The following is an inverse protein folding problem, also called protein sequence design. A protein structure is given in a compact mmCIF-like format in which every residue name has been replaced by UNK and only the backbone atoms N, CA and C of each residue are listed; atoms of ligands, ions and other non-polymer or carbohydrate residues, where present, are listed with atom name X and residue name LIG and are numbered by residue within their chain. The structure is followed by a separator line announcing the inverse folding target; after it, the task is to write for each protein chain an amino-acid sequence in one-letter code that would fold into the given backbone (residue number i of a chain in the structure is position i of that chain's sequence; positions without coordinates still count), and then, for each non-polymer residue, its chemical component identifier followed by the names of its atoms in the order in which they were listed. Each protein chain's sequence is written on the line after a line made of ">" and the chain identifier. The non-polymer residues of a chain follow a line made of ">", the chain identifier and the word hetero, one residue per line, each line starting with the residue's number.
data_IF_983245096743
#
_entry.id   IF_983245096743
#
_cell.length_a   1.000
_cell.length_b   1.000
_cell.length_c   1.000
_cell.angle_alpha   90.00
_cell.angle_beta   90.00
_cell.angle_gamma   90.00
#
_symmetry.space_group_name_H-M   'P 1'
#
loop_
_entity.id
_entity.type
_entity.pdbx_description
1 polymer ?
#
# COMPACT_ATOMS: atom_id res chain seq x y z
N UNK A 1 10.85 19.08 -10.96
CA UNK A 1 11.69 18.63 -12.11
C UNK A 1 12.48 17.26 -10.93
N UNK A 2 12.46 16.12 -11.33
CA UNK A 2 13.00 15.06 -10.77
C UNK A 2 14.09 14.88 -10.53
N UNK A 3 14.63 14.81 -9.30
CA UNK A 3 16.92 15.15 -9.24
C UNK A 3 17.28 13.99 -9.83
N UNK A 4 18.26 14.76 -10.77
CA UNK A 4 19.09 13.68 -11.42
C UNK A 4 20.06 12.45 -10.45
N UNK A 5 19.99 11.44 -11.23
CA UNK A 5 20.38 10.52 -10.71
C UNK A 5 21.96 10.24 -10.68
N UNK A 6 22.61 11.03 -10.01
CA UNK A 6 24.34 11.17 -10.46
C UNK A 6 24.99 10.14 -10.86
N UNK A 7 24.92 9.18 -9.72
CA UNK A 7 25.54 8.12 -8.70
C UNK A 7 25.27 6.71 -10.23
N UNK A 8 23.90 6.96 -10.71
CA UNK A 8 23.82 5.79 -11.87
C UNK A 8 24.41 6.25 -12.69
N UNK A 9 24.45 7.56 -13.36
CA UNK A 9 25.40 8.15 -14.56
C UNK A 9 27.16 7.79 -14.29
N UNK A 10 27.16 7.87 -12.69
CA UNK A 10 28.82 7.63 -12.74
C UNK A 10 29.10 5.69 -12.68
N UNK A 11 28.35 5.34 -12.07
CA UNK A 11 28.40 3.71 -11.85
C UNK A 11 28.31 2.87 -13.95
N UNK A 12 27.40 3.56 -14.00
CA UNK A 12 27.86 3.56 -16.13
C UNK A 12 28.70 3.56 -16.34
N UNK A 13 29.69 5.12 -16.28
CA UNK A 13 31.27 5.74 -17.44
C UNK A 13 31.57 4.18 -16.59
N UNK A 14 32.12 3.92 -14.77
CA UNK A 14 32.63 2.98 -14.13
C UNK A 14 32.87 1.91 -15.23
N UNK A 15 31.60 1.47 -15.45
CA UNK A 15 31.53 0.07 -16.08
C UNK A 15 31.62 -0.19 -17.81
N UNK A 16 32.54 1.20 -18.27
CA UNK A 16 32.69 1.75 -19.51
C UNK A 16 31.53 1.77 -20.75
N UNK A 17 30.26 1.98 -20.08
CA UNK A 17 29.41 2.28 -21.13
C UNK A 17 29.43 3.63 -21.58
N UNK A 18 28.55 4.42 -22.67
CA UNK A 18 27.80 5.04 -23.01
C UNK A 18 26.56 5.02 -22.84
N UNK A 19 25.74 5.96 -22.91
CA UNK A 19 24.30 6.14 -23.02
C UNK A 19 24.64 4.69 -24.01
N UNK A 20 24.18 5.42 -24.90
CA UNK A 20 24.12 4.20 -26.59
C UNK A 20 24.43 2.97 -26.19
N UNK A 21 25.92 2.76 -25.58
CA UNK A 21 26.26 0.94 -25.30
C UNK A 21 25.33 0.81 -23.98
N UNK A 22 25.11 1.53 -23.36
CA UNK A 22 24.18 0.41 -22.06
C UNK A 22 22.74 0.31 -22.89
N UNK A 23 22.27 0.68 -23.91
CA UNK A 23 20.91 1.27 -24.51
C UNK A 23 21.06 -0.48 -25.14
N UNK A 24 22.00 -0.21 -25.93
CA UNK A 24 22.16 -1.17 -27.12
C UNK A 24 22.25 -2.70 -25.89
N UNK A 25 23.05 -2.80 -24.79
CA UNK A 25 23.36 -3.74 -23.81
C UNK A 25 21.82 -4.43 -23.34
N UNK A 26 21.30 -3.46 -22.82
CA UNK A 26 19.99 -3.72 -22.36
C UNK A 26 18.58 -3.94 -23.25
N UNK A 27 19.03 -3.49 -24.61
CA UNK A 27 17.76 -3.95 -25.72
C UNK A 27 16.63 -2.84 -25.18
N UNK A 28 17.19 -1.57 -25.14
CA UNK A 28 16.38 -0.75 -25.18
C UNK A 28 16.97 0.30 -26.07
N UNK A 29 16.02 1.53 -25.70
CA UNK A 29 16.33 2.76 -26.32
C UNK A 29 17.39 4.05 -25.68
N UNK A 30 17.75 4.69 -25.92
CA UNK A 30 18.72 5.54 -25.37
C UNK A 30 18.23 6.66 -24.55
N UNK A 31 16.99 6.72 -25.06
CA UNK A 31 15.97 8.12 -24.21
C UNK A 31 15.64 7.27 -23.08
N UNK A 32 15.66 6.29 -23.16
CA UNK A 32 14.88 5.42 -21.52
C UNK A 32 16.19 5.18 -20.38
N UNK A 33 17.62 5.02 -21.13
CA UNK A 33 18.51 5.57 -20.21
C UNK A 33 18.97 6.81 -20.02
N UNK A 34 18.24 7.79 -20.58
CA UNK A 34 18.24 9.39 -20.37
C UNK A 34 17.29 9.79 -19.29
N UNK A 35 16.05 8.91 -19.55
CA UNK A 35 14.87 9.01 -18.24
C UNK A 35 15.35 8.39 -16.79
N UNK A 36 16.16 7.27 -17.31
CA UNK A 36 16.55 6.63 -15.33
C UNK A 36 17.87 7.61 -14.70
N UNK A 37 18.96 8.14 -15.49
CA UNK A 37 19.50 8.98 -15.19
C UNK A 37 19.05 10.19 -14.86
N UNK A 38 18.37 10.93 -15.37
CA UNK A 38 17.38 12.09 -15.25
C UNK A 38 16.45 11.95 -14.18
N UNK A 39 16.50 10.85 -13.56
CA UNK A 39 15.37 10.57 -12.22
C UNK A 39 13.26 10.30 -12.53
N UNK A 40 13.42 10.38 -14.17
CA UNK A 40 12.14 10.45 -14.51
C UNK A 40 11.49 9.28 -14.55
N UNK A 41 11.84 7.90 -14.69
CA UNK A 41 11.37 6.97 -14.88
C UNK A 41 12.23 5.65 -14.14
N UNK A 42 12.00 4.93 -13.93
CA UNK A 42 12.73 3.43 -13.32
C UNK A 42 12.52 2.46 -14.48
N UNK A 43 13.79 1.80 -14.09
CA UNK A 43 13.52 0.30 -15.07
C UNK A 43 12.66 -0.49 -14.42
N UNK A 44 12.11 -1.01 -14.93
CA UNK A 44 11.74 -2.30 -15.07
C UNK A 44 11.89 -3.27 -14.03
N UNK A 45 11.12 -4.21 -13.25
CA UNK A 45 12.04 -5.09 -12.55
C UNK A 45 12.70 -6.16 -13.01
N UNK A 46 12.69 -6.43 -14.32
CA UNK A 46 13.30 -7.45 -15.28
C UNK A 46 14.34 -6.79 -15.85
N UNK A 47 14.03 -5.44 -16.06
CA UNK A 47 15.27 -4.78 -17.12
C UNK A 47 16.33 -4.58 -15.66
N UNK A 48 16.07 -4.53 -14.57
CA UNK A 48 17.11 -3.95 -13.01
C UNK A 48 17.98 -5.54 -12.90
N UNK A 49 17.62 -6.49 -13.42
CA UNK A 49 18.63 -7.79 -13.50
C UNK A 49 19.64 -7.47 -13.78
N UNK A 50 19.75 -7.45 -15.49
CA UNK A 50 20.41 -6.71 -16.56
C UNK A 50 20.98 -5.26 -16.23
N UNK A 51 20.58 -4.49 -15.91
CA UNK A 51 21.53 -3.36 -15.65
C UNK A 51 22.23 -3.72 -14.62
N UNK A 52 21.81 -3.94 -13.27
CA UNK A 52 22.65 -4.50 -12.22
C UNK A 52 24.00 -5.56 -12.51
N UNK A 53 24.07 -6.26 -13.67
CA UNK A 53 25.12 -7.01 -14.30
C UNK A 53 25.96 -6.19 -15.39
N UNK A 54 25.34 -5.23 -15.95
CA UNK A 54 25.82 -4.76 -17.08
C UNK A 54 26.61 -3.77 -16.33
N UNK A 55 26.20 -2.90 -15.23
CA UNK A 55 27.16 -2.48 -14.10
C UNK A 55 27.82 -3.26 -13.31
N UNK A 56 28.10 -4.00 -13.22
CA UNK A 56 28.91 -5.22 -12.17
C UNK A 56 28.08 -4.66 -10.74
N UNK A 57 27.37 -4.32 -10.57
CA UNK A 57 26.84 -3.78 -8.80
C UNK A 57 26.12 -4.97 -8.53
N UNK A 58 25.73 -5.19 -6.95
CA UNK A 58 24.77 -6.19 -6.88
C UNK A 58 23.33 -5.62 -6.87
N UNK A 59 22.57 -6.50 -6.74
CA UNK A 59 20.90 -6.39 -6.77
C UNK A 59 20.96 -4.86 -5.74
N UNK A 60 21.08 -5.13 -4.37
CA UNK A 60 20.91 -3.92 -3.73
C UNK A 60 21.82 -2.98 -3.95
N UNK A 61 23.35 -2.84 -4.51
CA UNK A 61 23.74 -1.69 -5.16
C UNK A 61 23.08 -0.93 -6.29
N UNK A 62 22.59 -2.10 -7.19
CA UNK A 62 21.92 -0.85 -8.05
C UNK A 62 20.97 -0.43 -7.50
N UNK A 63 20.09 -0.70 -6.68
CA UNK A 63 18.73 0.17 -5.67
C UNK A 63 19.06 1.59 -5.02
N UNK A 64 20.85 1.48 -4.74
CA UNK A 64 21.47 2.38 -4.00
C UNK A 64 21.25 3.49 -4.81
N UNK A 65 21.71 3.12 -5.79
CA UNK A 65 22.23 4.12 -7.28
C UNK A 65 21.30 4.56 -7.78
N UNK A 66 19.84 3.51 -8.03
CA UNK A 66 18.59 4.21 -8.24
C UNK A 66 17.67 5.10 -7.18
N UNK A 67 17.91 5.02 -5.92
CA UNK A 67 17.77 5.52 -4.06
C UNK A 67 18.55 7.32 -4.71
N UNK A 68 19.31 7.31 -5.21
CA UNK A 68 20.10 8.79 -4.96
C UNK A 68 19.26 10.22 -4.93
N UNK A 69 17.73 9.48 -5.97
CA UNK A 69 16.81 10.94 -5.87
C UNK A 69 16.03 10.72 -4.72
N UNK A 70 15.85 9.81 -3.80
CA UNK A 70 14.77 9.82 -2.52
C UNK A 70 15.32 10.72 -1.41
N UNK A 71 16.71 11.72 -1.64
CA UNK A 71 16.94 12.31 -0.74
C UNK A 71 16.72 13.54 -1.44
N UNK A 72 15.65 13.96 -1.08
CA UNK A 72 14.44 15.07 -0.95
C UNK A 72 14.80 15.46 0.39
N UNK A 73 15.19 17.27 0.74
CA UNK A 73 15.24 17.59 1.88
C UNK A 73 14.15 17.42 2.80
N UNK A 74 13.25 17.21 2.54
CA UNK A 74 11.91 16.36 3.08
C UNK A 74 12.05 15.54 4.01
N UNK A 75 12.56 14.28 3.57
CA UNK A 75 13.04 13.03 3.91
C UNK A 75 14.07 12.96 4.87
N UNK A 76 14.95 14.14 5.11
CA UNK A 76 16.06 14.25 6.22
C UNK A 76 15.87 14.41 7.43
N UNK A 77 14.53 15.10 7.90
CA UNK A 77 13.90 15.60 9.01
C UNK A 77 13.17 13.85 9.46
N UNK A 78 12.68 13.09 8.82
CA UNK A 78 12.06 12.00 9.50
C UNK A 78 13.06 10.95 9.72
N UNK A 79 14.30 10.54 9.07
CA UNK A 79 15.65 10.39 9.27
C UNK A 79 16.11 10.63 11.13
N UNK A 80 15.54 11.43 11.82
CA UNK A 80 16.20 11.58 12.81
C UNK A 80 15.07 11.66 14.07
N UNK A 81 14.58 9.95 14.23
CA UNK A 81 13.85 9.96 15.57
C UNK A 81 15.02 8.69 16.27
N UNK A 82 15.69 9.12 17.29
CA UNK A 82 16.59 8.07 18.47
C UNK A 82 15.21 6.79 18.59
N UNK A 83 16.43 5.83 18.19
CA UNK A 83 15.60 4.29 19.07
C UNK A 83 15.70 4.79 20.85
N UNK A 84 14.54 4.10 20.91
CA UNK A 84 13.39 3.77 22.18
C UNK A 84 14.56 3.55 23.26
N UNK A 85 15.88 4.48 23.80
CA UNK A 85 16.66 4.14 24.92
C UNK A 85 17.25 5.45 25.20
N UNK A 86 16.22 6.67 25.70
CA UNK A 86 16.54 7.72 26.83
C UNK A 86 15.43 8.45 26.82
N UNK A 87 14.79 8.64 27.37
CA UNK A 87 14.00 9.95 27.66
C UNK A 87 15.00 10.89 28.34
N UNK A 88 15.41 11.93 28.44
CA UNK A 88 15.71 13.17 28.60
C UNK A 88 14.41 14.53 28.48
N UNK A 89 14.13 14.89 30.16
CA UNK A 89 13.22 16.24 30.49
C UNK A 89 13.65 17.30 29.80
N UNK A 90 13.87 17.73 28.52
CA UNK A 90 13.98 19.41 28.69
C UNK A 90 12.71 20.03 28.57
N UNK A 91 12.13 21.25 28.88
CA UNK A 91 10.57 22.36 28.60
C UNK A 91 10.85 22.78 26.97
N UNK A 92 11.97 22.86 26.96
CA UNK A 92 11.80 24.00 25.61
C UNK A 92 11.41 23.13 24.40
N UNK A 93 10.72 21.85 24.00
CA UNK A 93 10.08 21.49 22.70
C UNK A 93 8.85 21.66 22.18
N UNK A 94 8.17 22.53 23.51
CA UNK A 94 7.01 23.05 23.63
C UNK A 94 6.35 23.35 21.89
N UNK A 95 7.61 24.58 21.54
CA UNK A 95 7.71 25.41 20.35
C UNK A 95 7.57 24.67 18.97
N UNK A 96 8.33 23.80 18.51
CA UNK A 96 7.46 22.45 17.92
C UNK A 96 6.41 22.25 17.01
N UNK A 97 5.44 22.22 17.96
CA UNK A 97 4.11 20.85 17.89
C UNK A 97 3.09 22.36 17.64
N UNK A 98 3.35 23.85 17.46
CA UNK A 98 2.98 24.51 17.21
C UNK A 98 2.29 25.23 15.40
N UNK A 99 2.86 24.14 14.90
CA UNK A 99 3.14 24.68 13.19
C UNK A 99 2.02 24.28 12.36
N UNK A 100 1.24 22.96 12.81
CA UNK A 100 0.19 22.34 12.22
C UNK A 100 -1.14 22.32 12.32
N UNK A 101 -1.12 23.64 13.21
CA UNK A 101 -2.90 24.16 12.96
C UNK A 101 -3.47 24.02 13.80
N UNK A 102 -3.63 25.01 15.09
CA UNK A 102 -4.89 25.22 15.77
C UNK A 102 -4.73 26.56 15.42
N UNK A 103 -5.77 27.51 14.91
CA UNK A 103 -5.89 28.54 14.93
C UNK A 103 -6.93 28.82 15.83
N UNK A 104 -5.98 29.24 17.13
CA UNK A 104 -5.89 29.22 18.73
C UNK A 104 -6.96 30.82 18.62
N UNK A 105 -8.42 30.95 18.88
CA UNK A 105 -8.92 31.93 19.37
C UNK A 105 -8.25 31.53 20.87
N UNK A 106 -8.12 32.79 21.44
CA UNK A 106 -7.60 32.86 22.32
C UNK A 106 -8.65 32.88 23.85
N UNK A 107 -8.84 31.89 24.67
CA UNK A 107 -9.28 31.91 25.65
C UNK A 107 -8.68 31.16 26.88
N UNK A 108 -8.24 31.31 27.81
CA UNK A 108 -7.24 31.50 28.83
C UNK A 108 -7.76 30.34 29.67
N UNK A 109 -7.11 29.17 29.96
CA UNK A 109 -7.23 28.04 31.14
C UNK A 109 -6.62 26.96 31.21
N UNK A 110 -5.49 26.29 31.17
CA UNK A 110 -5.65 24.15 32.06
C UNK A 110 -6.63 23.58 31.24
N UNK A 111 -6.08 22.96 29.68
CA UNK A 111 -6.87 22.22 29.16
C UNK A 111 -5.81 21.48 27.99
N UNK A 112 -5.10 20.19 28.05
CA UNK A 112 -4.71 19.57 27.28
C UNK A 112 -5.44 19.12 26.16
N UNK A 113 -6.18 19.77 25.12
CA UNK A 113 -6.64 19.47 23.94
C UNK A 113 -5.54 18.42 22.65
N UNK A 114 -5.57 17.70 22.90
CA UNK A 114 -4.48 16.89 21.67
C UNK A 114 -4.95 16.50 20.72
N UNK A 115 -6.70 16.60 20.34
CA UNK A 115 -7.35 16.35 19.72
C UNK A 115 -8.35 17.24 19.31
N UNK A 116 -8.95 18.48 18.53
CA UNK A 116 -9.80 19.20 18.71
C UNK A 116 -11.04 17.84 18.42
N UNK A 117 -12.07 18.84 18.24
CA UNK A 117 -13.54 17.82 17.15
C UNK A 117 -12.94 17.15 16.06
N UNK A 118 -13.27 16.20 15.97
CA UNK A 118 -13.00 15.20 15.19
C UNK A 118 -14.47 15.20 13.70
N UNK A 119 -14.38 15.49 12.70
CA UNK A 119 -15.25 16.31 11.75
C UNK A 119 -15.42 15.12 10.40
N UNK A 120 -15.71 15.26 9.33
CA UNK A 120 -15.83 14.54 8.33
C UNK A 120 -14.93 14.72 7.42
N UNK A 121 -14.22 16.21 7.52
CA UNK A 121 -13.42 16.58 7.07
C UNK A 121 -11.61 15.54 6.96
N UNK A 122 -11.45 15.15 8.10
CA UNK A 122 -10.65 14.21 8.92
C UNK A 122 -10.82 12.93 8.03
N UNK A 123 -12.12 12.47 8.08
CA UNK A 123 -12.29 10.84 7.84
C UNK A 123 -11.64 11.22 6.26
N UNK A 124 -12.28 12.08 5.47
CA UNK A 124 -11.89 12.45 3.93
C UNK A 124 -10.42 12.60 3.38
N UNK A 125 -9.85 13.28 4.75
CA UNK A 125 -8.18 12.94 4.57
C UNK A 125 -7.50 11.70 4.97
N UNK A 126 -8.23 11.24 5.88
CA UNK A 126 -7.63 9.63 6.25
C UNK A 126 -7.78 9.11 4.99
N UNK A 127 -9.19 9.12 4.15
CA UNK A 127 -9.32 8.31 3.23
C UNK A 127 -8.66 8.64 2.05
N UNK A 128 -8.14 9.66 1.37
CA UNK A 128 -7.29 10.25 0.57
C UNK A 128 -5.99 10.19 0.96
N UNK A 129 -5.49 10.17 1.87
CA UNK A 129 -3.80 9.20 2.11
C UNK A 129 -3.79 7.70 2.21
N UNK A 130 -5.02 7.17 2.66
CA UNK A 130 -4.96 5.83 2.13
C UNK A 130 -5.00 5.27 0.51
N UNK A 131 -5.65 6.62 -0.25
CA UNK A 131 -5.63 6.40 -1.50
C UNK A 131 -3.72 6.50 -2.11
N UNK A 132 -3.69 7.75 -1.51
CA UNK A 132 -2.42 7.90 -2.19
C UNK A 132 -1.19 6.96 -2.14
N UNK A 133 -0.87 6.20 -0.81
CA UNK A 133 -0.47 4.85 -0.23
C UNK A 133 -1.12 4.07 -1.02
N UNK A 134 -1.89 3.30 -1.55
CA UNK A 134 -1.72 2.77 -2.40
C UNK A 134 -2.03 2.74 -4.18
N UNK A 135 -1.54 4.01 -4.73
CA UNK A 135 -1.50 4.44 -5.88
C UNK A 135 0.24 4.82 -5.81
N UNK A 136 0.96 4.99 -4.86
CA UNK A 136 2.49 4.76 -4.74
C UNK A 136 3.32 3.36 -4.83
N UNK A 137 2.14 2.66 -3.78
CA UNK A 137 2.58 0.93 -4.41
C UNK A 137 2.78 0.37 -5.56
N UNK A 138 1.50 0.81 -6.25
CA UNK A 138 1.22 0.56 -7.77
C UNK A 138 2.23 0.82 -8.81
N UNK A 139 2.72 2.09 -8.28
CA UNK A 139 3.82 2.40 -9.34
C UNK A 139 5.17 2.52 -8.44
N UNK A 140 5.51 1.63 -7.64
CA UNK A 140 6.57 1.73 -7.04
C UNK A 140 7.58 0.70 -6.04
N UNK A 141 5.80 0.05 -5.79
CA UNK A 141 6.55 -1.21 -4.70
C UNK A 141 6.22 -0.99 -3.41
N UNK A 142 6.00 -2.05 -2.76
CA UNK A 142 5.21 -1.72 -1.26
C UNK A 142 6.56 -1.62 -0.02
N UNK A 143 7.84 -2.01 -0.59
CA UNK A 143 9.07 -2.04 0.67
C UNK A 143 9.01 -1.00 1.59
N UNK A 144 8.91 0.31 1.46
CA UNK A 144 9.07 1.30 2.14
C UNK A 144 7.70 2.05 2.77
N UNK A 145 6.71 1.28 2.08
CA UNK A 145 5.59 2.01 2.67
C UNK A 145 4.71 1.64 3.46
N UNK A 146 4.22 0.66 3.75
CA UNK A 146 4.09 -0.23 5.26
C UNK A 146 4.26 0.54 6.31
N UNK A 147 5.80 1.61 6.38
CA UNK A 147 5.89 2.25 7.12
C UNK A 147 5.06 2.96 7.48
N UNK A 148 4.82 3.88 6.76
CA UNK A 148 3.76 4.88 6.29
C UNK A 148 2.58 4.96 6.38
N UNK A 149 2.12 3.66 6.14
CA UNK A 149 0.98 2.81 6.66
C UNK A 149 0.29 2.55 8.36
N UNK A 150 1.82 1.80 8.81
CA UNK A 150 1.75 2.09 9.99
C UNK A 150 1.22 3.52 11.02
N UNK A 151 2.36 4.10 10.76
CA UNK A 151 2.14 5.53 11.08
C UNK A 151 0.62 6.35 10.93
N UNK A 152 0.35 6.56 9.86
CA UNK A 152 -1.34 6.66 9.53
C UNK A 152 -1.94 5.96 10.40
N UNK A 153 -2.02 4.49 10.39
CA UNK A 153 -3.14 3.73 11.50
C UNK A 153 -2.97 4.62 12.69
N UNK A 154 -1.72 4.49 13.19
CA UNK A 154 -1.36 5.26 14.45
C UNK A 154 -2.15 6.91 14.89
N UNK A 155 -2.02 7.02 13.98
CA UNK A 155 -2.55 8.59 13.95
C UNK A 155 -4.13 8.23 14.20
N UNK A 156 -4.48 7.93 12.99
CA UNK A 156 -6.16 7.10 13.01
C UNK A 156 -6.86 6.77 14.19
N UNK A 157 -5.88 5.58 14.92
CA UNK A 157 -6.08 4.80 16.09
C UNK A 157 -6.39 6.38 17.39
N UNK A 158 -5.31 7.00 17.20
CA UNK A 158 -5.34 8.01 18.03
C UNK A 158 -6.68 9.25 18.12
N UNK A 159 -6.98 9.51 16.70
CA UNK A 159 -8.14 10.27 16.67
C UNK A 159 -9.26 9.79 17.14
N UNK A 160 -9.36 7.98 16.80
CA UNK A 160 -10.50 7.57 17.94
C UNK A 160 -10.46 7.25 19.32
N UNK A 161 -9.62 7.28 19.80
CA UNK A 161 -9.04 7.12 21.13
C UNK A 161 -9.55 8.50 22.13
N UNK A 162 -8.79 9.33 21.22
CA UNK A 162 -8.63 10.91 22.51
C UNK A 162 -9.60 11.95 21.15
N UNK A 163 -9.79 11.76 20.40
CA UNK A 163 -11.02 12.57 19.57
C UNK A 163 -12.66 12.79 20.22
N UNK A 164 -13.27 14.18 19.90
CA UNK A 164 -14.32 14.10 20.07
C UNK A 164 -15.16 14.24 18.74
N UNK A 165 -16.28 13.11 18.96
CA UNK A 165 -17.02 13.33 17.75
C UNK A 165 -18.03 12.42 17.51
N UNK A 166 -19.00 12.96 16.81
CA UNK A 166 -20.55 12.54 16.75
C UNK A 166 -20.07 11.05 15.84
N UNK A 167 -21.39 10.11 16.34
CA UNK A 167 -21.64 8.91 16.15
C UNK A 167 -21.19 8.32 15.44
N UNK A 168 -21.96 9.13 13.90
CA UNK A 168 -21.95 9.16 12.50
C UNK A 168 -20.10 9.52 12.07
N UNK A 169 -19.68 10.57 12.55
CA UNK A 169 -18.24 10.55 12.18
C UNK A 169 -17.28 9.16 13.04
N UNK A 170 -17.64 9.13 13.76
CA UNK A 170 -16.93 7.60 14.48
C UNK A 170 -16.97 6.43 13.79
N UNK A 171 -18.19 6.26 13.52
CA UNK A 171 -18.44 4.83 12.76
C UNK A 171 -17.79 5.32 10.94
N UNK A 172 -17.97 6.37 10.60
CA UNK A 172 -16.87 6.81 9.07
C UNK A 172 -15.48 6.58 9.52
N UNK A 173 -14.76 6.89 10.59
CA UNK A 173 -13.48 6.91 10.78
C UNK A 173 -13.44 5.61 11.47
N UNK A 174 -14.04 4.88 11.85
CA UNK A 174 -13.95 3.25 12.19
C UNK A 174 -13.63 2.70 10.60
N UNK A 175 -14.68 2.81 9.68
CA UNK A 175 -14.54 2.25 8.58
C UNK A 175 -13.08 2.75 7.41
N UNK A 176 -12.87 3.94 7.64
CA UNK A 176 -11.51 4.33 6.88
C UNK A 176 -10.14 3.70 7.48
N UNK A 177 -10.44 3.67 8.88
CA UNK A 177 -9.56 2.90 9.76
C UNK A 177 -9.07 1.65 9.53
N UNK A 178 -10.30 1.00 9.26
CA UNK A 178 -10.02 -0.46 8.98
C UNK A 178 -9.69 -0.73 7.56
N UNK A 179 -10.35 0.08 6.28
CA UNK A 179 -9.59 0.27 5.41
C UNK A 179 -8.23 0.44 5.19
N UNK A 180 -7.56 1.35 6.11
CA UNK A 180 -6.12 1.34 5.91
C UNK A 180 -5.46 0.41 6.59
N UNK A 181 -6.22 -0.03 7.68
CA UNK A 181 -5.48 -1.14 8.29
C UNK A 181 -5.02 -2.43 7.16
N UNK A 182 -6.42 -3.01 6.16
CA UNK A 182 -6.13 -3.65 4.99
C UNK A 182 -4.75 -3.54 4.07
N UNK A 183 -5.04 -2.29 3.96
CA UNK A 183 -3.56 -1.82 2.92
C UNK A 183 -2.42 -1.89 3.07
N UNK A 184 -2.38 -1.25 5.20
CA UNK A 184 -1.13 -1.79 5.80
C UNK A 184 -0.72 -3.16 5.62
N UNK A 185 -1.90 -3.89 5.95
CA UNK A 185 -1.59 -5.09 6.10
C UNK A 185 -0.63 -5.96 5.00
N UNK A 186 -1.40 -5.75 3.68
CA UNK A 186 -1.00 -5.58 2.38
C UNK A 186 0.76 -5.01 2.08
N UNK A 187 0.72 -3.86 2.32
CA UNK A 187 2.03 -3.42 2.24
C UNK A 187 3.11 -4.18 2.73
N UNK A 188 2.44 -4.51 4.44
CA UNK A 188 3.73 -5.25 5.31
C UNK A 188 3.83 -7.01 4.26
N UNK A 189 3.44 -7.05 3.43
CA UNK A 189 3.01 -8.37 3.03
C UNK A 189 4.14 -8.33 2.31
N UNK A 190 3.84 -7.37 1.11
CA UNK A 190 4.73 -7.29 -0.35
C UNK A 190 6.36 -6.93 0.62
N UNK A 191 5.95 -6.31 1.29
CA UNK A 191 7.72 -5.94 2.62
C UNK A 191 7.95 -7.17 2.97
N UNK A 192 7.40 -8.05 2.92
CA UNK A 192 8.01 -9.25 4.38
C UNK A 192 7.26 -9.17 5.57
N UNK A 193 7.17 -8.38 6.06
CA UNK A 193 6.72 -8.14 7.53
C UNK A 193 5.75 -8.54 8.09
N UNK A 194 5.56 -9.93 8.19
CA UNK A 194 4.22 -10.76 7.97
C UNK A 194 3.75 -10.72 9.92
N UNK A 195 4.51 -10.38 10.22
CA UNK A 195 4.00 -10.25 11.84
C UNK A 195 3.17 -8.60 11.82
N UNK A 196 3.74 -7.41 11.53
CA UNK A 196 3.11 -6.44 11.08
C UNK A 196 1.81 -6.63 10.27
N UNK A 197 1.79 -7.37 9.24
CA UNK A 197 0.66 -7.80 8.42
C UNK A 197 -0.32 -8.20 9.06
N UNK A 198 0.01 -9.24 10.14
CA UNK A 198 -1.08 -10.21 10.59
C UNK A 198 -1.79 -9.10 11.85
N UNK A 199 -1.19 -8.17 12.74
CA UNK A 199 -1.39 -7.34 13.29
C UNK A 199 -2.67 -6.53 12.24
N UNK A 200 -2.13 -6.06 11.50
CA UNK A 200 -3.03 -5.03 11.01
C UNK A 200 -4.44 -5.40 10.45
N UNK A 201 -4.15 -6.77 9.56
CA UNK A 201 -5.42 -7.58 9.39
C UNK A 201 -6.18 -8.55 10.42
N UNK A 202 -5.80 -8.00 11.68
CA UNK A 202 -6.61 -8.57 12.85
C UNK A 202 -7.01 -7.60 13.30
N UNK A 203 -6.30 -5.87 13.45
CA UNK A 203 -6.95 -5.49 14.22
C UNK A 203 -8.54 -4.78 13.20
N UNK A 204 -8.25 -4.73 11.53
CA UNK A 204 -8.95 -4.63 10.38
C UNK A 204 -10.46 -5.61 10.89
N UNK A 205 -10.40 -6.98 10.86
CA UNK A 205 -10.87 -7.79 11.85
C UNK A 205 -11.76 -7.12 13.21
N UNK A 206 -10.88 -6.69 14.25
CA UNK A 206 -11.60 -6.05 14.66
C UNK A 206 -12.45 -5.22 14.94
N UNK A 207 -12.20 -4.27 14.55
CA UNK A 207 -12.94 -2.83 13.87
C UNK A 207 -14.05 -3.16 13.09
N UNK A 208 -14.14 -4.46 12.15
CA UNK A 208 -14.98 -4.69 10.90
C UNK A 208 -16.59 -4.95 12.03
N UNK A 209 -16.08 -5.88 12.98
CA UNK A 209 -16.89 -6.66 13.64
C UNK A 209 -17.60 -5.65 14.75
N UNK A 210 -16.92 -4.42 15.67
CA UNK A 210 -17.40 -3.47 15.73
C UNK A 210 -18.63 -2.61 14.81
N UNK A 211 -17.88 -1.95 13.44
CA UNK A 211 -18.31 -1.62 13.02
C UNK A 211 -19.67 -2.19 12.37
N UNK A 212 -19.64 -3.30 12.14
CA UNK A 212 -20.41 -4.22 11.44
C UNK A 212 -20.50 -4.41 9.78
N UNK A 213 -19.58 -3.98 9.42
CA UNK A 213 -18.67 -3.78 7.98
C UNK A 213 -18.60 -5.33 7.47
N UNK A 214 -19.39 -5.73 6.75
CA UNK A 214 -18.84 -7.20 5.86
C UNK A 214 -17.42 -7.02 5.23
N UNK A 215 -17.52 -5.94 4.33
CA UNK A 215 -16.86 -6.05 3.48
C UNK A 215 -15.23 -5.81 3.69
N UNK A 216 -15.41 -5.51 5.02
CA UNK A 216 -13.78 -5.20 5.88
C UNK A 216 -13.37 -6.49 6.19
N UNK A 217 -15.05 -7.22 7.02
CA UNK A 217 -14.80 -8.32 7.89
C UNK A 217 -14.27 -9.31 6.89
N UNK A 218 -14.93 -9.53 5.36
CA UNK A 218 -14.15 -10.60 4.59
C UNK A 218 -13.02 -10.30 3.98
N UNK A 219 -12.37 -9.38 3.73
CA UNK A 219 -11.39 -8.84 3.38
C UNK A 219 -10.30 -8.79 4.19
N UNK A 220 -10.20 -8.66 5.43
CA UNK A 220 -9.58 -8.92 6.74
C UNK A 220 -9.28 -10.19 6.87
N UNK A 221 -10.36 -11.71 7.03
CA UNK A 221 -10.44 -12.74 7.01
C UNK A 221 -9.16 -13.32 5.73
N UNK A 222 -9.42 -12.86 4.58
CA UNK A 222 -8.87 -12.71 3.33
C UNK A 222 -7.56 -12.69 3.48
N UNK A 223 -7.11 -11.78 4.07
CA UNK A 223 -5.48 -11.08 4.06
C UNK A 223 -5.35 -11.99 5.14
N UNK A 224 -6.06 -12.41 6.28
CA UNK A 224 -5.16 -13.19 7.28
C UNK A 224 -4.78 -14.84 7.34
N UNK A 225 -5.94 -14.94 5.81
CA UNK A 225 -5.86 -16.26 5.25
C UNK A 225 -4.57 -16.81 3.79
N UNK A 226 -4.31 -15.67 3.31
CA UNK A 226 -3.23 -14.98 2.48
C UNK A 226 -1.90 -15.40 2.91
N UNK A 227 -2.00 -14.39 4.36
CA UNK A 227 0.01 -14.12 5.03
C UNK A 227 0.03 -15.24 5.56
N UNK A 228 -0.85 -16.50 6.12
CA UNK A 228 -0.78 -17.60 6.77
C UNK A 228 -0.38 -18.76 5.82
N UNK A 229 -0.95 -18.25 4.66
CA UNK A 229 0.01 -19.68 3.47
C UNK A 229 1.16 -19.07 3.06
N UNK A 230 1.94 -17.35 3.32
CA UNK A 230 2.73 -17.22 3.01
C UNK A 230 3.87 -17.86 4.10
N UNK A 231 3.61 -18.05 5.30
CA UNK A 231 4.15 -17.96 6.47
C UNK A 231 4.33 -19.39 6.62
N UNK A 232 4.10 -20.29 5.69
CA UNK A 232 4.00 -21.78 5.69
C UNK A 232 2.95 -22.35 7.06
N UNK A 233 1.69 -21.64 6.65
CA UNK A 233 0.62 -22.01 7.68
C UNK A 233 -0.77 -22.51 7.57
N UNK A 234 -0.67 -23.47 6.11
CA UNK A 234 -1.68 -23.65 5.35
C UNK A 234 -3.48 -24.14 5.84
N UNK A 235 -3.16 -24.72 7.00
CA UNK A 235 -4.35 -25.19 7.80
C UNK A 235 -5.13 -24.07 8.68
N UNK A 236 -4.30 -22.78 9.28
CA UNK A 236 -4.52 -21.76 9.69
C UNK A 236 -5.32 -20.68 8.41
N UNK A 237 -4.92 -21.16 7.35
CA UNK A 237 -4.77 -20.04 6.26
C UNK A 237 -6.17 -20.46 5.07
N UNK A 238 -6.57 -21.96 5.43
CA UNK A 238 -7.64 -22.80 5.21
C UNK A 238 -8.86 -22.18 5.67
N UNK A 239 -8.63 -21.98 7.15
CA UNK A 239 -9.87 -22.31 8.33
C UNK A 239 -9.97 -20.09 8.17
N UNK A 240 -9.26 -19.07 8.35
CA UNK A 240 -9.66 -17.91 7.38
C UNK A 240 -10.39 -17.45 6.47
N UNK A 241 -9.85 -18.59 5.12
CA UNK A 241 -10.36 -18.49 3.80
C UNK A 241 -11.74 -18.61 3.65
N UNK A 242 -12.14 -19.88 4.68
CA UNK A 242 -13.75 -20.42 4.77
C UNK A 242 -14.45 -19.15 5.32
N UNK A 243 -14.11 -18.64 6.48
CA UNK A 243 -14.45 -17.37 7.09
C UNK A 243 -14.77 -16.42 6.53
N UNK A 244 -13.81 -16.09 5.79
CA UNK A 244 -14.13 -15.22 4.27
C UNK A 244 -15.19 -15.26 3.31
N UNK A 245 -15.25 -16.26 2.63
CA UNK A 245 -16.29 -17.16 2.29
C UNK A 245 -17.53 -17.14 2.64
N UNK A 246 -17.71 -17.57 4.12
CA UNK A 246 -18.91 -17.23 4.51
C UNK A 246 -19.43 -16.24 5.10
N UNK A 247 -18.36 -15.15 5.76
CA UNK A 247 -18.83 -13.39 5.30
C UNK A 247 -19.11 -13.20 4.22
N UNK A 248 -19.05 -13.62 3.13
CA UNK A 248 -18.89 -12.87 2.04
C UNK A 248 -20.82 -13.24 1.27
N UNK A 249 -20.95 -14.67 1.93
CA UNK A 249 -21.87 -15.17 1.44
C UNK A 249 -23.52 -14.18 0.68
N UNK A 250 -24.07 -13.25 1.42
CA UNK A 250 -24.40 -12.48 1.25
C UNK A 250 -24.29 -10.73 0.70
N UNK A 251 -22.74 -10.93 0.72
CA UNK A 251 -22.29 -9.39 -0.67
C UNK A 251 -21.92 -9.67 -2.03
N UNK A 252 -21.64 -8.66 -2.32
CA UNK A 252 -21.57 -8.45 -3.90
C UNK A 252 -20.55 -9.33 -4.91
N UNK A 253 -20.74 -9.66 -5.75
CA UNK A 253 -19.57 -10.12 -6.71
C UNK A 253 -18.07 -9.88 -6.33
N UNK A 254 -17.54 -8.64 -5.71
CA UNK A 254 -16.16 -8.29 -5.68
C UNK A 254 -16.00 -9.02 -4.54
N UNK A 255 -17.01 -8.95 -3.06
CA UNK A 255 -16.50 -9.70 -2.19
C UNK A 255 -16.41 -10.99 -1.99
N UNK A 256 -17.05 -12.01 -2.74
CA UNK A 256 -16.64 -13.34 -3.48
C UNK A 256 -15.53 -13.52 -4.04
N UNK A 257 -14.99 -12.42 -4.87
CA UNK A 257 -14.18 -12.96 -5.77
C UNK A 257 -12.73 -12.87 -4.80
N UNK A 258 -12.89 -11.70 -3.93
CA UNK A 258 -12.03 -11.68 -2.89
C UNK A 258 -11.65 -12.37 -1.89
N UNK A 259 -12.40 -13.16 -1.70
CA UNK A 259 -12.75 -14.30 -0.62
C UNK A 259 -11.70 -15.69 -1.06
N UNK A 260 -11.93 -15.82 -2.30
CA UNK A 260 -12.03 -16.80 -3.25
C UNK A 260 -10.57 -17.06 -3.93
N UNK A 261 -9.80 -15.54 -4.29
CA UNK A 261 -9.06 -15.63 -4.38
C UNK A 261 -7.67 -15.68 -3.40
N UNK A 262 -8.10 -15.60 -2.12
CA UNK A 262 -7.26 -15.75 -0.84
C UNK A 262 -7.42 -17.14 -0.47
N UNK A 263 -8.65 -18.05 -0.95
CA UNK A 263 -8.99 -19.63 -0.70
C UNK A 263 -7.71 -20.16 -1.52
N UNK A 264 -7.41 -19.80 -2.71
CA UNK A 264 -6.89 -20.36 -3.65
C UNK A 264 -7.18 -21.18 -4.62
N UNK A 265 -9.04 -20.97 -3.99
CA UNK A 265 -10.27 -21.68 -5.01
C UNK A 265 -10.22 -20.60 -6.62
N UNK A 266 -9.16 -20.77 -7.61
CA UNK A 266 -9.14 -20.08 -8.77
C UNK A 266 -10.24 -19.87 -9.56
N UNK A 267 -11.13 -21.34 -9.66
CA UNK A 267 -11.96 -21.48 -10.70
C UNK A 267 -13.07 -20.04 -10.04
N UNK A 268 -13.40 -20.15 -8.96
CA UNK A 268 -14.51 -19.47 -8.29
C UNK A 268 -14.04 -17.88 -8.06
N UNK A 269 -12.87 -17.86 -8.17
CA UNK A 269 -12.33 -16.17 -8.27
C UNK A 269 -12.35 -15.73 -9.26
N UNK A 270 -12.08 -16.66 -10.49
CA UNK A 270 -12.29 -16.54 -12.03
C UNK A 270 -13.54 -15.63 -12.52
N UNK A 271 -15.13 -16.74 -11.88
CA UNK A 271 -16.24 -16.77 -12.18
C UNK A 271 -16.58 -14.69 -11.82
N UNK A 272 -16.50 -15.15 -9.98
CA UNK A 272 -16.96 -13.47 -9.70
C UNK A 272 -15.56 -12.27 -10.18
N UNK A 273 -14.57 -12.37 -10.82
CA UNK A 273 -13.96 -11.46 -11.57
C UNK A 273 -15.20 -11.48 -12.92
N UNK A 274 -15.20 -12.00 -13.47
CA UNK A 274 -16.15 -11.97 -14.59
C UNK A 274 -17.41 -11.29 -14.64
N UNK A 275 -18.10 -11.53 -13.27
CA UNK A 275 -19.26 -11.19 -12.79
C UNK A 275 -19.18 -9.52 -12.56
N UNK A 276 -17.84 -8.92 -12.52
CA UNK A 276 -17.13 -8.10 -11.85
C UNK A 276 -17.02 -7.24 -13.25
N UNK A 277 -16.28 -7.92 -13.69
CA UNK A 277 -16.19 -7.05 -15.14
C UNK A 277 -17.20 -6.80 -16.01
N UNK A 278 -18.58 -7.27 -16.19
CA UNK A 278 -19.79 -7.46 -16.67
C UNK A 278 -20.65 -6.08 -16.10
N UNK A 279 -20.51 -6.13 -14.69
CA UNK A 279 -20.86 -4.96 -14.09
C UNK A 279 -19.98 -4.07 -14.43
N UNK A 280 -19.07 -3.60 -14.52
CA UNK A 280 -17.82 -2.59 -14.95
C UNK A 280 -18.82 -1.95 -16.44
N UNK A 281 -18.37 -3.10 -17.29
CA UNK A 281 -19.10 -3.35 -18.71
C UNK A 281 -20.48 -2.45 -18.63
N UNK A 282 -21.43 -2.71 -17.85
CA UNK A 282 -22.79 -2.13 -17.91
C UNK A 282 -22.84 -0.41 -17.59
N UNK A 283 -21.34 -0.07 -17.24
CA UNK A 283 -20.96 1.59 -16.56
C UNK A 283 -21.24 1.58 -15.52
N UNK A 284 -20.86 0.56 -14.65
CA UNK A 284 -20.23 0.56 -13.03
C UNK A 284 -19.00 1.45 -12.85
N UNK A 285 -18.86 2.38 -13.10
CA UNK A 285 -17.54 3.26 -13.05
C UNK A 285 -17.16 3.86 -11.26
N UNK A 286 -16.31 2.56 -10.98
CA UNK A 286 -15.55 2.43 -9.67
C UNK A 286 -14.34 2.20 -10.21
N UNK A 287 -13.62 3.08 -9.95
CA UNK A 287 -11.98 2.81 -9.77
C UNK A 287 -11.65 2.23 -8.65
N UNK A 288 -12.28 1.61 -7.38
CA UNK A 288 -11.99 1.36 -6.24
C UNK A 288 -12.05 -0.22 -7.31
N UNK A 289 -12.87 -0.57 -7.58
CA UNK A 289 -13.04 -2.10 -8.34
C UNK A 289 -12.35 -2.50 -9.12
N UNK A 290 -12.01 -1.66 -10.14
CA UNK A 290 -10.78 -1.63 -11.06
C UNK A 290 -9.39 -2.15 -10.16
N UNK A 291 -9.26 -1.22 -8.65
CA UNK A 291 -8.00 -1.41 -8.10
C UNK A 291 -7.99 -3.21 -7.09
N UNK A 292 -9.35 -3.41 -7.01
CA UNK A 292 -9.18 -4.78 -6.16
C UNK A 292 -9.27 -5.65 -7.14
N UNK A 293 -9.90 -5.53 -8.64
CA UNK A 293 -9.50 -6.09 -9.51
C UNK A 293 -8.47 -6.71 -10.22
N UNK A 294 -7.51 -5.66 -9.80
CA UNK A 294 -6.20 -5.40 -10.28
C UNK A 294 -5.29 -6.55 -9.41
N UNK A 295 -5.46 -6.37 -8.07
CA UNK A 295 -4.90 -6.84 -6.68
C UNK A 295 -5.13 -8.63 -6.97
N UNK A 296 -6.56 -8.64 -7.03
CA UNK A 296 -6.77 -10.31 -7.66
C UNK A 296 -6.46 -11.00 -8.75
N UNK A 297 -6.04 -10.29 -9.32
CA UNK A 297 -5.58 -10.44 -10.82
C UNK A 297 -4.23 -10.78 -10.63
N UNK A 298 -3.44 -10.11 -9.99
CA UNK A 298 -1.91 -10.60 -9.17
C UNK A 298 -1.85 -11.62 -8.58
N UNK A 299 -2.71 -12.12 -7.76
CA UNK A 299 -2.97 -13.13 -6.81
C UNK A 299 -3.28 -14.52 -8.06
N UNK A 300 -4.37 -14.32 -8.93
CA UNK A 300 -4.48 -15.36 -9.43
C UNK A 300 -3.51 -15.89 -10.53
N UNK A 301 -3.12 -14.44 -10.85
CA UNK A 301 -1.72 -15.30 -12.26
C UNK A 301 -0.50 -15.84 -12.17
N UNK A 302 -0.43 -16.23 -10.52
CA UNK A 302 0.38 -16.67 -9.95
C UNK A 302 0.12 -18.11 -10.19
N UNK A 303 -1.32 -18.53 -10.84
CA UNK A 303 -1.89 -20.16 -10.39
C UNK A 303 -1.93 -20.21 -11.97
N UNK A 304 -1.60 -21.38 -12.47
CA UNK A 304 -1.88 -21.89 -13.72
C UNK A 304 -3.20 -22.41 -13.58
N UNK A 305 -4.35 -21.74 -14.30
CA UNK A 305 -5.80 -22.56 -14.18
C UNK A 305 -6.33 -21.93 -15.39
N UNK A 306 -7.66 -23.04 -16.26
CA UNK A 306 -8.18 -22.57 -17.12
C UNK A 306 -9.62 -21.20 -16.83
N UNK A 307 -8.95 -20.00 -17.80
CA UNK A 307 -10.12 -18.82 -17.90
C UNK A 307 -9.07 -17.37 -17.06
N UNK A 308 -8.10 -17.94 -16.31
CA UNK A 308 -7.04 -16.93 -16.14
C UNK A 308 -6.61 -15.91 -17.30
N UNK A 309 -6.15 -16.59 -18.77
CA UNK A 309 -5.89 -15.91 -19.64
C UNK A 309 -7.10 -14.94 -20.41
N UNK A 310 -7.87 -15.58 -20.56
CA UNK A 310 -9.25 -14.66 -21.08
C UNK A 310 -9.59 -13.54 -20.37
N UNK A 311 -9.40 -14.01 -19.06
CA UNK A 311 -9.91 -13.19 -17.70
C UNK A 311 -8.79 -12.16 -18.07
N UNK A 312 -7.57 -12.19 -17.78
CA UNK A 312 -6.25 -11.07 -17.93
C UNK A 312 -6.84 -10.26 -19.79
N UNK A 313 -7.31 -10.69 -20.37
CA UNK A 313 -7.22 -10.08 -21.92
C UNK A 313 -8.47 -9.22 -21.84
N UNK A 314 -9.79 -9.74 -21.15
CA UNK A 314 -10.77 -8.82 -20.74
C UNK A 314 -10.58 -7.67 -20.06
N UNK A 315 -9.74 -8.07 -18.66
CA UNK A 315 -9.48 -6.88 -17.88
C UNK A 315 -8.51 -5.66 -18.61
N UNK A 316 -7.42 -6.22 -19.63
CA UNK A 316 -6.59 -5.37 -20.31
C UNK A 316 -7.28 -4.16 -20.94
N UNK A 317 -8.21 -4.84 -21.89
CA UNK A 317 -9.10 -4.11 -23.16
C UNK A 317 -10.32 -3.03 -22.26
N UNK A 318 -10.60 -3.55 -20.78
CA UNK A 318 -11.54 -2.31 -20.05
C UNK A 318 -10.29 -1.04 -19.55
N UNK A 319 -9.07 -1.58 -19.28
CA UNK A 319 -8.55 -0.91 -18.48
C UNK A 319 -7.21 0.31 -19.26
N UNK A 320 -7.00 -0.43 -20.62
CA UNK A 320 -6.45 0.83 -21.64
C UNK A 320 -7.20 1.39 -22.16
#
# INVERSE_FOLDING_TARGET
>A
MAAKRTRLARARKAAGYTQEALAEALDTDRSTIVRWEAGETEPLPHKRLKLAQALKVTASGLEDLLAESLASPAIAEWGSMPTEAEVPSDPMKRRTLMKWGVAATATTGIGIEVFGSIGMADVQRLQRTTERLCNLDHRHGGETLWQAGVATVREANLMLEQGSYRASVGQAMLEATGDLQIRTGWLACDAGRHEVARASFTDALTISRQAGDGEIETRALAGLGFQSNLVGRPREGLRFSRAAEDAARNLGPSSRMTARAASGAVDGAVEAADEVLDAIAGGLDSWRVTLELGRVMRVISTYRAPGVDQLSERYAALVS
#
